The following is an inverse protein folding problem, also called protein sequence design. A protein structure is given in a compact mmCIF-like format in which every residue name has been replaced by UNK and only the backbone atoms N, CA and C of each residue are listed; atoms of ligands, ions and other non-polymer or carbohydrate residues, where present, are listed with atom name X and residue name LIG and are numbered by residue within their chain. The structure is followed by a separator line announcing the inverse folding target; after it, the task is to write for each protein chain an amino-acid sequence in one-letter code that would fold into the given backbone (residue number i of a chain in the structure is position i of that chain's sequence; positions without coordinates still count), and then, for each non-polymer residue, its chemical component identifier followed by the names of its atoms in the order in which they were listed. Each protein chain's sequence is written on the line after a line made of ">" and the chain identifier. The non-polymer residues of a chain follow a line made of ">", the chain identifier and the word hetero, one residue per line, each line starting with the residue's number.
data_IF_874616283842
#
_entry.id   IF_874616283842
#
_cell.length_a   1.000
_cell.length_b   1.000
_cell.length_c   1.000
_cell.angle_alpha   90.00
_cell.angle_beta   90.00
_cell.angle_gamma   90.00
#
_symmetry.space_group_name_H-M   'P 1'
#
loop_
_entity.id
_entity.type
_entity.pdbx_description
1 polymer ?
#
# COMPACT_ATOMS: atom_id res chain seq x y z
N UNK A 1 -0.98 -16.79 4.65
CA UNK A 1 -1.35 -15.16 5.61
C UNK A 1 -2.46 -14.45 4.47
N UNK A 2 -2.29 -14.43 3.02
CA UNK A 2 -3.21 -14.22 2.57
C UNK A 2 -4.83 -13.96 2.99
N UNK A 3 -5.30 -15.44 3.44
CA UNK A 3 -7.03 -15.68 3.62
C UNK A 3 -6.81 -14.95 5.23
N UNK A 4 -6.18 -14.39 6.36
CA UNK A 4 -6.26 -13.67 7.41
C UNK A 4 -6.11 -12.46 7.17
N UNK A 5 -5.55 -11.66 5.91
CA UNK A 5 -5.44 -10.47 5.35
C UNK A 5 -6.38 -10.28 5.51
N UNK A 6 -7.31 -10.52 4.86
CA UNK A 6 -8.98 -9.42 4.52
C UNK A 6 -9.43 -9.44 6.03
N UNK A 7 -9.48 -10.86 6.50
CA UNK A 7 -9.96 -10.79 7.78
C UNK A 7 -9.52 -9.09 8.92
N UNK A 8 -7.96 -9.37 8.87
CA UNK A 8 -7.74 -8.82 9.50
C UNK A 8 -8.22 -7.11 9.38
N UNK A 9 -8.25 -6.88 8.16
CA UNK A 9 -8.72 -5.43 7.71
C UNK A 9 -9.86 -4.77 8.07
N UNK A 10 -11.06 -5.53 8.51
CA UNK A 10 -12.40 -5.38 9.09
C UNK A 10 -13.19 -5.54 7.05
N UNK A 11 -13.98 -4.52 7.90
CA UNK A 11 -15.31 -4.28 6.79
C UNK A 11 -14.40 -3.50 5.31
N UNK A 12 -13.88 -4.13 4.58
CA UNK A 12 -13.58 -3.40 3.78
C UNK A 12 -14.31 -2.81 2.22
N UNK A 13 -15.17 -2.32 2.68
CA UNK A 13 -16.16 -1.78 2.31
C UNK A 13 -16.12 0.04 2.98
N UNK A 14 -15.74 0.06 4.66
CA UNK A 14 -15.17 0.63 5.32
C UNK A 14 -13.98 1.42 4.77
N UNK A 15 -13.21 0.90 4.50
CA UNK A 15 -11.94 0.81 3.90
C UNK A 15 -11.72 1.73 2.78
N UNK A 16 -12.38 1.02 1.73
CA UNK A 16 -12.85 1.82 0.63
C UNK A 16 -13.47 3.24 0.05
N UNK A 17 -14.16 3.41 1.64
CA UNK A 17 -14.59 4.73 1.86
C UNK A 17 -13.98 5.68 2.44
N UNK A 18 -12.75 5.22 3.01
CA UNK A 18 -11.93 6.15 3.80
C UNK A 18 -11.04 5.92 2.38
N UNK A 19 -10.50 5.54 1.75
CA UNK A 19 -9.70 5.86 0.60
C UNK A 19 -10.41 7.04 -0.42
N UNK A 20 -11.43 6.24 -0.53
CA UNK A 20 -12.64 7.48 -1.61
C UNK A 20 -12.23 8.80 -1.41
N UNK A 21 -12.76 9.42 0.52
CA UNK A 21 -11.99 10.54 0.82
C UNK A 21 -10.93 10.92 0.93
N UNK A 22 -9.82 10.10 0.94
CA UNK A 22 -8.36 10.50 0.55
C UNK A 22 -8.82 10.92 -0.59
N UNK A 23 -9.08 10.26 -2.06
CA UNK A 23 -9.32 10.78 -3.57
C UNK A 23 -9.47 11.97 -3.68
N UNK A 24 -10.56 12.27 -2.96
CA UNK A 24 -11.60 13.19 -3.11
C UNK A 24 -10.83 14.89 -2.19
N UNK A 25 -9.91 14.36 -1.36
CA UNK A 25 -9.33 15.87 -0.53
C UNK A 25 -7.92 15.91 -1.69
N UNK A 26 -7.71 14.67 -2.36
CA UNK A 26 -6.63 15.35 -3.30
C UNK A 26 -6.92 15.51 -4.27
N UNK A 27 -8.25 15.73 -4.61
CA UNK A 27 -8.71 16.07 -6.22
C UNK A 27 -8.59 15.33 -6.97
N UNK A 28 -8.71 13.92 -7.34
CA UNK A 28 -8.48 12.79 -7.79
C UNK A 28 -9.69 12.56 -8.62
N UNK A 29 -8.97 12.94 -9.78
CA UNK A 29 -10.27 12.07 -10.64
C UNK A 29 -9.64 12.39 -12.46
N UNK A 30 -9.68 11.27 -13.33
CA UNK A 30 -9.40 11.27 -14.84
C UNK A 30 -9.23 12.87 -14.97
N UNK A 31 -8.27 13.13 -15.89
CA UNK A 31 -8.06 14.39 -16.51
C UNK A 31 -7.09 14.32 -17.95
N UNK A 32 -6.41 13.26 -17.61
CA UNK A 32 -5.67 12.46 -19.13
C UNK A 32 -6.11 11.57 -19.78
N UNK A 33 -5.63 10.65 -19.66
CA UNK A 33 -5.24 9.39 -20.89
C UNK A 33 -6.58 8.80 -19.73
N UNK A 34 -6.77 8.49 -18.58
CA UNK A 34 -7.82 8.36 -17.67
C UNK A 34 -6.71 7.13 -17.17
N UNK A 35 -5.89 6.48 -17.46
CA UNK A 35 -5.04 5.25 -16.75
C UNK A 35 -4.68 5.16 -15.46
N UNK A 36 -4.87 4.67 -14.28
CA UNK A 36 -4.43 4.47 -13.10
C UNK A 36 -3.57 3.23 -13.34
N UNK A 37 -2.27 3.40 -12.29
CA UNK A 37 -1.94 1.72 -11.77
C UNK A 37 -1.98 1.91 -10.46
N UNK A 38 -1.96 0.83 -9.40
CA UNK A 38 -2.22 0.40 -8.14
C UNK A 38 -1.32 -0.55 -7.48
N UNK A 39 -0.02 -0.37 -7.01
CA UNK A 39 1.09 -1.03 -6.68
C UNK A 39 0.99 -1.45 -5.50
N UNK A 40 1.32 -2.74 -5.56
CA UNK A 40 0.70 -3.37 -4.03
C UNK A 40 -0.83 -3.51 -4.24
N UNK A 41 -1.41 -3.98 -5.06
CA UNK A 41 -3.19 -3.74 -4.76
C UNK A 41 -4.02 -4.25 -4.04
N UNK A 42 -3.00 -5.40 -3.54
CA UNK A 42 -3.62 -6.40 -2.61
C UNK A 42 -5.26 -6.77 -2.91
N UNK A 43 -6.73 -7.25 -2.07
CA UNK A 43 -7.57 -6.81 -2.66
C UNK A 43 -8.44 -5.83 -3.06
N UNK A 44 -7.92 -5.01 -3.84
CA UNK A 44 -8.47 -3.75 -4.13
C UNK A 44 -8.90 -2.88 -3.43
N UNK A 45 -8.79 -2.29 -2.16
CA UNK A 45 -9.21 -1.31 -1.38
C UNK A 45 -8.54 0.44 -2.27
N UNK A 46 -8.18 0.11 -2.93
CA UNK A 46 -7.70 1.42 -3.78
C UNK A 46 -8.12 1.23 -5.28
N UNK A 47 -7.87 0.37 -5.69
CA UNK A 47 -8.52 -0.10 -7.51
C UNK A 47 -9.77 -0.01 -7.27
N UNK A 48 -10.67 -0.42 -6.30
CA UNK A 48 -12.30 -0.85 -6.59
C UNK A 48 -12.65 1.21 -6.37
N UNK A 49 -12.38 1.61 -5.56
CA UNK A 49 -12.98 3.79 -5.57
C UNK A 49 -12.17 4.24 -7.19
N UNK A 50 -10.69 3.39 -7.32
CA UNK A 50 -10.36 4.50 -8.53
C UNK A 50 -11.32 3.93 -9.64
N UNK A 51 -11.84 2.59 -9.88
CA UNK A 51 -12.44 2.66 -10.68
C UNK A 51 -14.04 2.64 -10.77
N UNK A 52 -14.26 3.40 -9.72
CA UNK A 52 -15.82 4.32 -9.49
C UNK A 52 -15.56 5.67 -9.75
N UNK A 53 -14.27 6.12 -9.70
CA UNK A 53 -13.98 7.61 -9.84
C UNK A 53 -14.10 7.62 -11.48
N UNK A 54 -13.77 6.60 -12.03
CA UNK A 54 -14.06 6.64 -13.69
C UNK A 54 -12.41 6.38 -14.28
N UNK A 55 -11.73 6.46 -13.38
CA UNK A 55 -10.18 5.26 -14.32
C UNK A 55 -10.44 3.87 -14.48
N UNK A 56 -9.43 3.90 -15.36
CA UNK A 56 -8.66 2.38 -16.09
C UNK A 56 -7.69 2.07 -15.29
N UNK A 57 -7.65 0.84 -14.43
CA UNK A 57 -7.21 0.45 -13.47
C UNK A 57 -6.37 -0.66 -13.82
N UNK A 58 -5.14 -0.31 -13.33
CA UNK A 58 -4.15 -1.64 -13.17
C UNK A 58 -3.98 -1.96 -12.02
N UNK A 59 -4.46 -2.84 -11.33
CA UNK A 59 -4.00 -3.72 -10.46
C UNK A 59 -2.86 -4.51 -10.06
N UNK A 60 -2.05 -4.37 -9.30
CA UNK A 60 -0.70 -4.63 -9.49
C UNK A 60 -0.01 -5.66 -8.04
N UNK A 61 0.08 -6.87 -8.04
CA UNK A 61 0.58 -7.31 -6.99
C UNK A 61 1.15 -8.54 -6.85
N UNK A 62 1.87 -8.80 -5.99
CA UNK A 62 2.57 -10.34 -5.54
C UNK A 62 1.70 -11.40 -5.63
N UNK A 63 0.46 -10.50 -5.22
CA UNK A 63 -0.25 -12.02 -4.26
C UNK A 63 -1.32 -12.17 -5.57
N UNK A 64 -1.44 -13.27 -6.33
CA UNK A 64 -2.48 -14.16 -7.32
C UNK A 64 -3.42 -13.87 -6.54
N UNK A 65 -3.92 -14.60 -5.27
CA UNK A 65 -4.82 -14.70 -4.39
C UNK A 65 -5.47 -13.44 -3.96
N UNK A 66 -4.54 -12.14 -3.17
CA UNK A 66 -5.38 -11.01 -3.23
C UNK A 66 -6.03 -10.62 -4.23
N UNK A 67 -5.53 -10.30 -5.61
CA UNK A 67 -6.01 -10.10 -6.75
C UNK A 67 -7.23 -10.70 -7.42
N UNK A 68 -7.53 -11.92 -6.93
CA UNK A 68 -8.34 -12.24 -7.13
C UNK A 68 -9.52 -12.20 -6.54
N UNK A 69 -9.43 -11.80 -5.03
CA UNK A 69 -10.46 -11.25 -4.53
C UNK A 69 -11.19 -9.85 -4.40
N UNK A 70 -10.52 -9.21 -5.88
CA UNK A 70 -10.96 -7.92 -6.65
C UNK A 70 -12.39 -8.40 -7.18
N UNK A 71 -12.02 -9.34 -8.24
CA UNK A 71 -13.34 -9.38 -8.81
C UNK A 71 -14.36 -10.67 -8.25
N UNK A 72 -13.92 -11.35 -7.18
CA UNK A 72 -14.94 -11.92 -6.14
C UNK A 72 -15.82 -11.08 -5.62
N UNK A 73 -15.32 -9.81 -5.71
CA UNK A 73 -16.05 -8.65 -4.09
C UNK A 73 -16.62 -8.05 -5.46
N UNK A 74 -16.39 -7.43 -6.68
CA UNK A 74 -16.94 -6.73 -7.94
C UNK A 74 -16.96 -7.88 -9.79
N UNK A 75 -18.04 -8.61 -9.28
CA UNK A 75 -17.69 -9.17 -10.23
C UNK A 75 -18.01 -8.88 -11.63
N UNK A 76 -18.67 -7.03 -11.65
CA UNK A 76 -18.72 -6.81 -13.10
C UNK A 76 -17.15 -5.91 -13.41
N UNK A 77 -16.92 -5.80 -12.52
CA UNK A 77 -15.04 -4.75 -12.51
C UNK A 77 -14.54 -4.98 -13.80
N UNK A 78 -13.90 -3.86 -14.47
CA UNK A 78 -12.49 -3.84 -15.15
C UNK A 78 -11.53 -3.65 -15.22
N UNK A 79 -11.33 -3.94 -13.89
CA UNK A 79 -10.03 -3.49 -13.34
C UNK A 79 -9.24 -4.91 -14.01
N UNK A 80 -8.26 -4.28 -14.44
CA UNK A 80 -7.06 -5.80 -15.06
C UNK A 80 -6.08 -5.69 -13.87
N UNK A 81 -5.77 -7.23 -13.74
CA UNK A 81 -4.77 -7.67 -12.31
C UNK A 81 -3.74 -7.99 -13.59
N UNK A 82 -2.06 -7.84 -12.70
CA UNK A 82 -1.50 -8.41 -13.06
C UNK A 82 -0.39 -8.79 -12.02
N UNK A 83 0.04 -9.83 -12.11
CA UNK A 83 1.24 -10.57 -10.89
C UNK A 83 2.18 -9.96 -11.30
N UNK A 84 2.96 -8.92 -10.39
CA UNK A 84 4.24 -8.62 -10.50
C UNK A 84 5.03 -8.20 -9.47
N UNK A 85 6.20 -7.89 -9.23
CA UNK A 85 7.23 -7.11 -8.41
C UNK A 85 7.09 -5.78 -8.94
N UNK A 86 6.48 -4.92 -8.31
CA UNK A 86 7.19 -3.52 -8.30
C UNK A 86 8.51 -2.80 -8.75
N UNK A 87 9.44 -3.63 -8.57
CA UNK A 87 10.97 -3.27 -8.90
C UNK A 87 11.14 -3.70 -10.09
N UNK A 88 10.44 -4.63 -10.71
CA UNK A 88 10.51 -4.85 -11.84
C UNK A 88 10.53 -4.25 -13.18
N UNK A 89 11.95 -3.85 -13.81
CA UNK A 89 11.70 -2.41 -14.93
C UNK A 89 10.81 -3.19 -15.99
N UNK A 90 10.52 -3.94 -16.29
CA UNK A 90 9.98 -5.10 -17.08
C UNK A 90 8.24 -4.39 -17.07
N UNK A 91 8.12 -4.68 -15.87
CA UNK A 91 6.22 -3.92 -15.35
C UNK A 91 5.95 -2.58 -16.40
N UNK A 92 7.35 -1.65 -16.30
CA UNK A 92 6.81 -0.26 -16.83
C UNK A 92 6.93 -0.13 -18.06
N UNK A 93 6.19 -0.73 -19.04
CA UNK A 93 6.25 -0.29 -20.51
C UNK A 93 5.06 -0.21 -21.20
N UNK A 94 4.90 0.56 -22.37
CA UNK A 94 3.29 0.35 -23.14
C UNK A 94 3.03 2.55 -22.41
N UNK A 95 1.87 2.27 -22.47
CA UNK A 95 1.01 4.03 -21.93
C UNK A 95 1.46 4.12 -20.47
N UNK A 96 2.15 5.30 -20.12
CA UNK A 96 2.23 5.80 -18.93
C UNK A 96 1.09 6.00 -18.09
N UNK A 97 0.40 5.54 -17.06
CA UNK A 97 -0.68 6.25 -16.37
C UNK A 97 -0.61 7.93 -16.17
N UNK A 98 -1.36 8.13 -16.03
CA UNK A 98 -1.89 9.94 -15.49
C UNK A 98 -1.47 9.65 -13.82
N UNK A 99 -2.01 8.54 -13.64
CA UNK A 99 -2.29 8.46 -11.75
C UNK A 99 -1.16 7.39 -11.88
N UNK A 100 -0.34 7.01 -10.69
CA UNK A 100 0.59 5.59 -10.05
C UNK A 100 0.46 6.31 -8.26
N UNK A 101 -0.26 4.78 -7.85
CA UNK A 101 -0.49 4.68 -6.50
C UNK A 101 0.35 3.64 -6.11
N UNK A 102 0.40 3.90 -4.43
CA UNK A 102 2.10 2.60 -4.20
C UNK A 102 1.05 2.88 -2.28
N UNK A 103 0.17 2.46 -1.74
CA UNK A 103 -0.57 2.68 -0.92
C UNK A 103 -0.73 1.60 0.14
N UNK A 104 -0.83 1.41 1.39
CA UNK A 104 -1.12 0.23 2.29
C UNK A 104 0.38 -0.25 2.63
N UNK A 105 0.72 0.85 2.83
CA UNK A 105 2.21 0.43 3.59
C UNK A 105 3.48 -0.65 2.80
N UNK A 106 3.24 -0.48 1.10
CA UNK A 106 3.86 -1.65 0.22
C UNK A 106 5.19 -1.12 0.22
N UNK A 107 5.41 0.23 0.08
CA UNK A 107 7.11 0.74 -0.11
C UNK A 107 7.52 0.65 1.30
N UNK A 108 6.86 0.31 2.14
CA UNK A 108 7.83 -0.20 4.11
C UNK A 108 8.23 -1.87 3.12
N UNK A 109 7.55 -2.90 2.54
CA UNK A 109 8.28 -4.07 2.08
C UNK A 109 9.05 -3.89 1.57
N UNK A 110 9.78 -2.76 0.77
CA UNK A 110 11.19 -2.74 -0.02
C UNK A 110 12.33 -3.56 1.02
N UNK A 111 13.05 -3.83 0.36
CA UNK A 111 14.63 -4.70 1.46
C UNK A 111 15.39 -3.57 2.17
N UNK A 112 15.62 -2.50 1.24
CA UNK A 112 16.99 -1.48 1.82
C UNK A 112 15.98 -0.05 1.38
N UNK A 113 17.04 0.98 1.66
CA UNK A 113 16.60 2.20 1.06
C UNK A 113 16.74 2.53 -0.53
N UNK A 114 17.94 1.80 -0.85
CA UNK A 114 18.55 2.17 -1.66
C UNK A 114 17.13 1.00 -3.02
N UNK A 115 16.44 0.27 -2.76
CA UNK A 115 15.35 -0.32 -3.36
C UNK A 115 14.65 0.74 -3.79
N UNK A 116 13.93 1.50 -2.24
CA UNK A 116 13.24 2.32 -2.39
C UNK A 116 13.62 3.99 -3.36
N UNK A 117 14.97 4.06 -3.27
CA UNK A 117 15.74 5.24 -4.11
C UNK A 117 15.78 4.46 -5.89
N UNK A 118 15.89 3.22 -5.67
CA UNK A 118 15.94 2.34 -7.49
C UNK A 118 14.94 2.54 -7.66
N UNK A 119 13.66 2.05 -6.90
CA UNK A 119 11.91 2.53 -7.20
C UNK A 119 11.40 3.35 -7.73
N UNK A 120 11.49 4.32 -7.00
CA UNK A 120 11.15 6.19 -7.14
C UNK A 120 12.17 6.32 -8.81
N UNK A 121 12.91 6.11 -8.85
CA UNK A 121 13.66 6.81 -10.12
C UNK A 121 13.17 5.92 -11.27
N UNK A 122 13.08 4.24 -11.26
CA UNK A 122 12.07 3.74 -12.20
C UNK A 122 10.86 4.47 -12.66
N UNK A 123 10.07 4.83 -11.63
CA UNK A 123 8.66 5.43 -11.74
C UNK A 123 8.73 6.84 -12.53
N UNK A 124 9.76 7.58 -11.85
CA UNK A 124 10.17 9.21 -12.38
C UNK A 124 10.33 8.84 -14.28
N UNK A 125 10.95 8.15 -14.48
CA UNK A 125 11.59 7.28 -15.58
C UNK A 125 10.36 6.89 -16.69
N UNK A 126 9.37 6.23 -16.04
CA UNK A 126 8.31 5.85 -16.57
C UNK A 126 7.19 6.72 -16.56
N UNK A 127 7.24 8.05 -15.85
CA UNK A 127 5.97 8.57 -15.32
C UNK A 127 6.24 10.02 -16.85
N UNK A 128 5.23 10.31 -17.49
CA UNK A 128 5.01 11.64 -18.23
C UNK A 128 4.96 12.87 -16.96
N UNK A 129 5.79 13.98 -17.40
CA UNK A 129 5.38 15.23 -16.81
C UNK A 129 3.67 15.45 -16.74
N UNK A 130 3.49 15.74 -15.48
CA UNK A 130 2.35 16.07 -14.81
C UNK A 130 1.12 14.82 -14.46
N UNK A 131 2.08 13.41 -14.55
CA UNK A 131 1.31 12.79 -14.00
C UNK A 131 1.24 12.49 -12.69
N UNK A 132 0.44 12.37 -11.89
CA UNK A 132 0.39 11.94 -10.53
C UNK A 132 1.12 10.87 -9.68
N UNK A 133 1.70 10.65 -8.19
CA UNK A 133 1.72 9.71 -7.51
C UNK A 133 1.71 9.41 -6.17
N UNK A 134 0.92 8.76 -5.90
CA UNK A 134 0.09 9.09 -4.52
C UNK A 134 0.93 7.71 -3.54
N UNK A 135 1.12 8.06 -2.32
CA UNK A 135 2.04 7.54 -1.48
C UNK A 135 1.04 7.35 -0.44
N UNK A 136 0.66 5.92 0.39
CA UNK A 136 0.14 5.77 1.64
C UNK A 136 1.08 5.04 2.65
N UNK A 137 1.50 5.40 3.69
CA UNK A 137 2.31 4.69 4.35
C UNK A 137 2.22 5.37 5.88
N UNK A 138 2.90 4.32 6.29
CA UNK A 138 3.15 4.67 8.52
C UNK A 138 4.43 4.79 8.58
N UNK A 139 4.77 5.83 8.97
CA UNK A 139 5.59 6.53 8.98
C UNK A 139 6.64 5.71 10.55
N UNK A 140 7.47 5.15 10.50
CA UNK A 140 7.73 4.23 11.82
C UNK A 140 8.74 5.14 12.57
N UNK A 141 9.28 6.01 12.09
CA UNK A 141 10.51 6.89 12.39
C UNK A 141 10.63 7.03 14.26
N UNK A 142 9.26 7.10 14.55
CA UNK A 142 8.99 7.42 16.19
C UNK A 142 9.94 6.78 16.80
N UNK A 143 9.95 5.16 16.33
CA UNK A 143 10.70 3.78 17.29
C UNK A 143 12.44 4.07 16.92
N UNK A 144 13.03 3.79 18.59
CA UNK A 144 14.13 3.55 18.59
C UNK A 144 14.92 2.32 18.64
N UNK A 145 15.87 2.02 18.37
CA UNK A 145 16.77 0.71 18.32
C UNK A 145 16.39 0.07 19.56
N UNK A 146 15.85 -1.26 19.85
CA UNK A 146 15.84 -1.83 21.21
C UNK A 146 13.77 -1.78 21.67
N UNK A 147 13.02 -1.01 20.51
CA UNK A 147 11.95 -0.52 21.38
C UNK A 147 10.97 -1.81 20.76
N UNK A 148 10.13 -1.95 21.64
CA UNK A 148 9.24 -2.67 21.16
C UNK A 148 7.86 -2.55 21.56
N UNK A 149 6.75 -2.91 20.59
CA UNK A 149 5.67 -2.33 20.49
C UNK A 149 4.35 -3.25 20.37
N UNK A 150 3.51 -3.94 21.28
CA UNK A 150 2.84 -5.00 20.97
C UNK A 150 1.39 -4.39 21.55
N UNK A 151 0.17 -4.71 20.23
CA UNK A 151 -1.19 -3.97 20.36
C UNK A 151 -2.09 -5.04 19.33
N UNK A 152 -3.42 -5.25 19.67
CA UNK A 152 -4.12 -6.03 19.16
C UNK A 152 -4.67 -5.47 18.11
N UNK A 153 -4.98 -5.46 17.00
CA UNK A 153 -5.16 -5.45 15.84
C UNK A 153 -6.67 -5.17 15.05
N UNK A 154 -7.30 -6.93 15.33
CA UNK A 154 -8.54 -6.90 15.75
C UNK A 154 -8.54 -8.10 16.74
N UNK A 155 -9.77 -8.34 17.01
CA UNK A 155 -10.12 -9.17 18.15
C UNK A 155 -12.20 -9.54 18.06
N UNK A 156 -12.25 -11.11 17.75
CA UNK A 156 -13.50 -11.19 18.17
C UNK A 156 -13.44 -11.99 18.90
N UNK A 157 -14.47 -13.36 19.60
CA UNK A 157 -14.96 -14.42 20.18
C UNK A 157 -13.49 -15.96 19.58
N UNK A 158 -13.88 -15.58 18.21
CA UNK A 158 -12.96 -16.89 18.23
C UNK A 158 -11.69 -16.49 17.44
N UNK A 159 -11.10 -15.51 17.23
CA UNK A 159 -9.87 -14.80 16.31
C UNK A 159 -9.34 -13.45 17.31
N UNK A 160 -7.99 -13.81 17.39
CA UNK A 160 -7.71 -12.69 17.72
C UNK A 160 -5.95 -12.18 17.05
N UNK A 161 -5.69 -11.10 16.59
CA UNK A 161 -4.95 -10.81 15.99
C UNK A 161 -4.00 -9.64 16.50
N UNK A 162 -3.06 -10.04 16.48
CA UNK A 162 -1.82 -9.19 17.83
C UNK A 162 -0.82 -8.88 16.68
N UNK A 163 -0.33 -7.55 16.38
CA UNK A 163 0.49 -7.13 15.95
C UNK A 163 1.76 -6.88 16.95
N UNK A 164 3.49 -7.48 16.74
CA UNK A 164 4.08 -7.05 17.47
C UNK A 164 5.49 -6.42 16.69
N UNK A 165 5.61 -4.98 17.31
CA UNK A 165 6.76 -4.59 16.21
C UNK A 165 7.79 -4.46 16.83
N UNK A 166 9.43 -4.77 16.48
CA UNK A 166 10.17 -4.47 17.77
C UNK A 166 11.41 -3.59 16.48
N UNK A 167 12.06 -2.32 16.85
CA UNK A 167 12.86 -1.36 16.51
C UNK A 167 14.27 -2.18 15.76
N UNK A 168 14.80 -2.03 14.93
CA UNK A 168 16.01 -1.63 14.65
C UNK A 168 16.32 -0.30 14.25
N UNK A 169 17.99 0.15 13.70
CA UNK A 169 18.57 1.31 13.30
C UNK A 169 17.55 1.82 12.36
N UNK A 170 17.29 0.79 11.00
CA UNK A 170 16.74 1.27 9.89
C UNK A 170 15.50 0.52 9.87
N UNK A 171 14.82 -0.71 10.63
CA UNK A 171 13.74 -1.62 10.21
C UNK A 171 12.96 -1.61 11.17
N UNK A 172 11.85 -2.01 10.91
CA UNK A 172 10.89 -2.30 12.41
C UNK A 172 10.55 -4.19 11.76
N UNK A 173 11.24 -4.89 12.60
CA UNK A 173 10.70 -6.05 12.70
C UNK A 173 8.94 -6.12 12.89
N UNK A 174 8.35 -6.93 11.97
CA UNK A 174 6.78 -6.90 12.71
C UNK A 174 6.64 -8.34 12.54
N UNK A 175 6.44 -8.59 13.67
CA UNK A 175 5.68 -10.29 13.85
C UNK A 175 4.36 -10.27 14.30
N UNK A 176 3.51 -10.74 13.06
CA UNK A 176 2.01 -10.71 12.92
C UNK A 176 1.85 -12.32 14.08
N UNK A 177 0.80 -12.70 14.48
CA UNK A 177 0.79 -12.89 15.94
C UNK A 177 -0.90 -13.54 15.33
N UNK A 178 -1.14 -14.79 15.28
CA UNK A 178 -2.65 -15.14 15.05
C UNK A 178 -3.24 -16.34 15.59
N UNK A 179 -4.35 -15.43 16.58
CA UNK A 179 -5.36 -16.82 17.56
C UNK A 179 -5.88 -16.76 16.98
N UNK A 180 -6.41 -18.48 16.58
CA UNK A 180 -7.96 -19.26 16.25
C UNK A 180 -8.32 -20.11 17.25
N UNK A 181 -9.65 -20.08 18.22
CA UNK A 181 -10.31 -20.76 18.26
C UNK A 181 -10.93 -21.92 17.68
N UNK A 182 -10.25 -23.21 18.21
CA UNK A 182 -11.03 -24.85 17.47
C UNK A 182 -11.71 -25.51 18.33
N UNK A 183 -12.13 -26.58 18.19
CA UNK A 183 -13.26 -27.56 18.57
C UNK A 183 -12.24 -28.18 19.96
N UNK A 184 -10.64 -28.02 19.36
CA UNK A 184 -9.75 -28.10 20.41
C UNK A 184 -8.81 -27.53 21.37
N UNK A 185 -9.63 -26.24 21.13
CA UNK A 185 -8.91 -24.83 22.02
C UNK A 185 -8.35 -24.02 21.13
N UNK A 186 -7.21 -23.02 22.02
CA UNK A 186 -6.83 -21.89 20.92
C UNK A 186 -5.53 -22.87 20.29
N UNK A 187 -5.45 -22.23 18.74
CA UNK A 187 -4.22 -22.60 18.17
C UNK A 187 -3.68 -21.16 18.15
N UNK A 188 -2.14 -21.26 17.17
CA UNK A 188 -1.49 -19.89 17.68
C UNK A 188 -0.55 -19.94 16.12
N UNK A 189 -0.89 -18.91 15.62
CA UNK A 189 0.60 -18.87 14.42
C UNK A 189 1.34 -17.70 14.08
N UNK A 190 2.59 -17.71 14.08
CA UNK A 190 2.55 -16.48 13.68
C UNK A 190 3.47 -16.16 12.36
N UNK A 191 4.05 -14.98 12.22
CA UNK A 191 4.96 -14.98 10.96
C UNK A 191 5.59 -13.62 11.02
N UNK A 192 6.95 -13.36 10.55
CA UNK A 192 7.71 -12.12 10.91
C UNK A 192 8.18 -11.75 9.31
N UNK A 193 8.22 -10.54 9.53
CA UNK A 193 8.90 -10.06 8.01
C UNK A 193 9.22 -8.69 8.56
N UNK A 194 10.12 -7.65 7.59
CA UNK A 194 10.78 -6.52 7.95
C UNK A 194 10.28 -5.05 7.28
N UNK A 195 9.70 -4.11 7.84
CA UNK A 195 9.40 -2.70 6.87
C UNK A 195 10.91 -1.65 7.24
N UNK A 196 11.09 -1.11 6.64
CA UNK A 196 11.80 -0.08 6.31
C UNK A 196 11.47 1.01 6.58
N UNK A 197 12.34 1.95 7.55
CA UNK A 197 11.82 3.05 8.90
C UNK A 197 12.06 3.84 7.63
N UNK A 198 11.04 4.71 7.17
CA UNK A 198 11.44 5.42 5.99
C UNK A 198 10.46 7.00 6.60
N UNK A 199 11.59 7.59 6.85
CA UNK A 199 10.97 9.41 7.85
C UNK A 199 10.68 10.14 6.72
N UNK A 200 9.69 10.62 7.06
CA UNK A 200 8.29 11.65 5.76
C UNK A 200 9.43 12.59 5.31
N UNK A 201 10.40 13.31 5.81
CA UNK A 201 11.33 14.26 5.32
C UNK A 201 12.81 13.69 4.54
N UNK A 202 12.86 12.58 4.27
CA UNK A 202 13.54 11.63 3.71
C UNK A 202 12.76 11.26 2.44
N UNK A 203 11.48 10.67 2.33
CA UNK A 203 10.70 10.24 1.40
C UNK A 203 10.60 11.54 0.85
N UNK A 204 9.93 12.04 1.10
CA UNK A 204 9.83 13.95 0.53
C UNK A 204 11.45 14.23 -0.89
N UNK A 205 12.30 14.06 0.27
CA UNK A 205 13.53 14.66 -0.72
C UNK A 205 13.72 13.21 -1.43
N UNK A 206 13.85 12.41 -1.26
CA UNK A 206 14.05 11.10 -2.30
C UNK A 206 13.29 11.04 -3.13
N UNK A 207 12.23 11.26 -3.18
CA UNK A 207 10.87 12.27 -4.62
C UNK A 207 11.45 13.41 -5.41
N UNK A 208 11.55 14.20 -4.41
CA UNK A 208 11.94 15.26 -5.22
C UNK A 208 13.73 15.72 -5.69
N UNK A 209 14.34 14.51 -5.72
CA UNK A 209 15.40 14.61 -6.64
C UNK A 209 14.89 13.54 -7.96
N UNK A 210 14.01 12.76 -7.78
CA UNK A 210 13.69 12.19 -8.66
C UNK A 210 12.51 12.56 -9.73
N UNK A 211 12.28 13.94 -9.40
CA UNK A 211 11.44 15.02 -10.39
C UNK A 211 10.28 14.90 -9.97
N UNK A 212 9.80 14.74 -8.45
CA UNK A 212 8.48 14.85 -8.22
C UNK A 212 8.12 15.99 -7.01
N UNK A 213 7.20 16.48 -7.55
CA UNK A 213 6.79 17.55 -6.17
C UNK A 213 6.07 17.23 -5.94
N UNK A 214 5.89 17.63 -3.99
CA UNK A 214 5.17 17.37 -3.18
C UNK A 214 3.98 18.48 -3.55
N UNK A 215 2.89 18.21 -3.97
CA UNK A 215 1.61 19.14 -3.75
C UNK A 215 0.54 18.80 -2.70
N UNK A 216 -0.02 18.25 -2.31
CA UNK A 216 -0.96 17.66 -1.22
C UNK A 216 -0.05 16.45 -0.24
N UNK A 217 -0.55 16.74 1.45
CA UNK A 217 0.00 15.89 2.46
C UNK A 217 -1.35 15.79 3.06
N UNK A 218 -1.74 14.58 3.66
CA UNK A 218 -3.02 14.27 4.67
C UNK A 218 -2.74 12.81 5.73
N UNK A 219 -2.88 13.09 6.63
CA UNK A 219 -2.89 11.73 7.62
C UNK A 219 -4.28 10.86 8.39
N UNK A 220 -4.53 10.24 8.13
CA UNK A 220 -5.59 9.26 8.63
C UNK A 220 -5.31 7.93 9.00
N UNK A 221 -5.39 8.10 10.40
CA UNK A 221 -5.68 6.61 11.24
C UNK A 221 -4.46 5.95 11.43
N UNK A 222 -3.16 7.28 11.24
CA UNK A 222 -1.67 6.77 11.43
C UNK A 222 -1.21 6.44 10.45
N UNK A 223 -1.56 6.62 9.04
CA UNK A 223 -1.35 6.86 8.06
C UNK A 223 -1.22 7.91 7.12
N UNK A 224 0.29 8.16 6.28
CA UNK A 224 0.40 9.24 6.00
C UNK A 224 -0.22 9.20 4.53
N UNK A 225 -0.44 10.30 3.46
CA UNK A 225 -0.98 10.15 2.57
C UNK A 225 -0.40 11.43 2.00
N UNK A 226 1.04 11.17 0.44
CA UNK A 226 1.47 11.99 0.05
C UNK A 226 1.11 12.12 -1.66
N UNK A 227 0.79 13.20 -2.13
CA UNK A 227 0.47 13.55 -3.64
C UNK A 227 1.36 14.14 -3.89
N UNK A 228 2.47 13.80 -4.98
CA UNK A 228 3.35 14.60 -5.88
C UNK A 228 2.81 14.32 -7.40
N UNK A 229 3.51 15.30 -7.71
CA UNK A 229 3.16 15.50 -9.51
C UNK A 229 4.63 15.86 -9.73
N UNK A 230 4.51 14.93 -10.98
CA UNK A 230 5.96 14.68 -11.82
C UNK A 230 6.60 16.06 -12.39
N UNK A 231 7.06 16.49 -12.44
CA UNK A 231 7.76 17.38 -13.30
C UNK A 231 8.14 17.38 -14.53
#
# INVERSE_FOLDING_TARGET
>A
MAEKYSWMLGDLSVREKDQLEVFRSFEIFPQGNGVAWDLGAGSGIQSIPLEDLGFQVLAIDLSEKLLSEIKARKPDTKIRTKVADIRSRELYQGVSPELLLCMGDTITHLGSEKDWEDTVSLWSSFLSPGSKLILGYRDLSYGKPGDQNIFVVRSEESKIFTCQLQFTQNKAEVTDIFHEKTDKGWTVSSSSYNKLILPLDDLIRTASRNNFKLAKKDEKNGMKFLLFEKL
#
